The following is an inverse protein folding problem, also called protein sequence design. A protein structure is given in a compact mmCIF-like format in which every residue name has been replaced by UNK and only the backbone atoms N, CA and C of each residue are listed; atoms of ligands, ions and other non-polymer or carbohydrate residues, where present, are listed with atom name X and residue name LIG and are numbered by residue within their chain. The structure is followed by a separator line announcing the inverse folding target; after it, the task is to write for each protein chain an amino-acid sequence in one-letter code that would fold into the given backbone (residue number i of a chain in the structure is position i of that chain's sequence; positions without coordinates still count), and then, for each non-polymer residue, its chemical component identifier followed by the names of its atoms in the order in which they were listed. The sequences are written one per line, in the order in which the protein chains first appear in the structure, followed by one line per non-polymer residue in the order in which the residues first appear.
data_IF_962960195920
#
_entry.id   IF_962960195920
#
_cell.length_a   1.000
_cell.length_b   1.000
_cell.length_c   1.000
_cell.angle_alpha   90.00
_cell.angle_beta   90.00
_cell.angle_gamma   90.00
#
_symmetry.space_group_name_H-M   'P 1'
#
loop_
_entity.id
_entity.type
_entity.pdbx_description
1 polymer ?
#
# COMPACT_ATOMS: atom_id res chain seq x y z
N UNK A 1 -51.27 31.25 20.85
CA UNK A 1 -51.01 30.85 19.99
C UNK A 1 -49.68 30.53 19.03
N UNK A 2 -48.62 30.78 20.22
CA UNK A 2 -47.22 31.00 20.07
C UNK A 2 -46.45 29.60 20.29
N UNK A 3 -47.01 28.57 20.93
CA UNK A 3 -46.29 26.94 20.87
C UNK A 3 -46.07 26.61 19.97
N UNK A 4 -47.67 26.09 18.82
CA UNK A 4 -47.02 25.83 17.59
C UNK A 4 -45.93 26.27 16.62
N UNK A 5 -45.60 27.59 16.44
CA UNK A 5 -44.37 27.84 15.92
C UNK A 5 -42.81 27.23 16.38
N UNK A 6 -42.82 27.35 17.57
CA UNK A 6 -41.51 26.58 17.99
C UNK A 6 -41.31 25.11 18.23
N UNK A 7 -42.33 24.48 18.09
CA UNK A 7 -42.05 23.06 17.67
C UNK A 7 -41.59 22.98 16.27
N UNK A 8 -42.67 22.98 15.16
CA UNK A 8 -42.14 23.20 13.68
C UNK A 8 -40.66 23.78 13.23
N UNK A 9 -40.78 24.44 13.73
CA UNK A 9 -39.04 25.17 14.03
C UNK A 9 -37.68 23.88 14.56
N UNK A 10 -38.04 23.31 16.02
CA UNK A 10 -37.31 22.09 15.91
C UNK A 10 -37.41 20.70 15.32
N UNK A 11 -38.79 20.89 14.98
CA UNK A 11 -38.42 19.75 13.96
C UNK A 11 -38.00 19.70 12.39
N UNK A 12 -37.93 20.97 11.85
CA UNK A 12 -37.17 20.80 10.77
C UNK A 12 -35.24 21.47 11.10
N UNK A 13 -35.32 21.77 12.41
CA UNK A 13 -33.72 21.55 13.12
C UNK A 13 -32.92 20.17 12.72
N UNK A 14 -33.55 19.31 13.48
CA UNK A 14 -33.54 17.87 13.57
C UNK A 14 -33.45 17.68 12.59
N UNK A 15 -34.34 17.63 11.26
CA UNK A 15 -34.08 16.69 10.13
C UNK A 15 -33.60 17.65 9.07
N UNK A 16 -32.90 18.98 9.37
CA UNK A 16 -31.69 19.30 8.91
C UNK A 16 -30.27 18.37 9.58
N UNK A 17 -30.10 18.50 10.52
CA UNK A 17 -29.05 17.96 11.42
C UNK A 17 -28.91 16.62 10.99
N UNK A 18 -30.13 15.69 11.09
CA UNK A 18 -30.22 14.61 10.30
C UNK A 18 -29.34 14.39 8.86
N UNK A 19 -30.15 14.89 8.13
CA UNK A 19 -29.32 14.82 6.95
C UNK A 19 -28.04 15.19 6.66
N UNK A 20 -27.65 16.39 7.58
CA UNK A 20 -26.09 16.58 7.78
C UNK A 20 -25.03 15.56 8.14
N UNK A 21 -25.88 14.68 9.22
CA UNK A 21 -24.72 13.67 10.04
C UNK A 21 -25.08 12.86 9.21
N UNK A 22 -25.84 12.19 8.11
CA UNK A 22 -25.91 10.93 7.02
C UNK A 22 -24.42 11.22 6.25
N UNK A 23 -24.78 12.65 5.88
CA UNK A 23 -23.52 13.33 4.83
C UNK A 23 -22.07 12.97 5.89
N UNK A 24 -22.38 13.52 6.77
CA UNK A 24 -20.74 12.92 7.34
C UNK A 24 -20.36 11.69 7.31
N UNK A 25 -21.11 10.66 7.95
CA UNK A 25 -21.03 9.17 8.16
C UNK A 25 -20.45 8.43 7.07
N UNK A 26 -21.00 9.39 5.93
CA UNK A 26 -20.43 8.21 4.26
C UNK A 26 -19.00 9.12 4.70
N UNK A 27 -18.76 10.30 4.91
CA UNK A 27 -17.08 10.97 4.35
C UNK A 27 -16.05 9.92 5.22
N UNK A 28 -17.06 9.76 6.51
CA UNK A 28 -16.06 9.08 7.54
C UNK A 28 -15.79 7.98 7.25
N UNK A 29 -16.83 6.92 6.53
CA UNK A 29 -16.18 5.24 5.94
C UNK A 29 -15.68 5.89 4.92
N UNK A 30 -15.75 6.61 4.10
CA UNK A 30 -14.22 6.92 3.02
C UNK A 30 -13.38 7.10 3.29
N UNK A 31 -13.31 8.23 4.50
CA UNK A 31 -11.71 8.47 4.92
C UNK A 31 -11.14 7.42 5.63
N UNK A 32 -11.56 6.56 6.01
CA UNK A 32 -11.35 5.08 6.95
C UNK A 32 -10.76 4.13 5.94
N UNK A 33 -11.60 4.29 4.90
CA UNK A 33 -10.78 3.03 3.67
C UNK A 33 -9.52 3.97 3.26
N UNK A 34 -9.64 5.12 3.03
CA UNK A 34 -8.67 5.89 2.27
C UNK A 34 -7.59 5.40 3.46
N UNK A 35 -8.07 5.59 5.00
CA UNK A 35 -6.71 5.38 5.90
C UNK A 35 -6.09 4.04 5.45
N UNK A 36 -6.72 3.19 5.73
CA UNK A 36 -6.14 1.39 5.81
C UNK A 36 -5.90 1.21 4.39
N UNK A 37 -6.07 2.01 3.27
CA UNK A 37 -5.68 1.64 2.00
C UNK A 37 -3.75 2.68 2.21
N UNK A 38 -3.81 3.33 2.36
CA UNK A 38 -2.51 4.40 2.91
C UNK A 38 -1.57 3.69 3.26
N UNK A 39 -2.19 3.07 4.73
CA UNK A 39 -1.01 2.65 5.53
C UNK A 39 -0.91 0.91 4.61
N UNK A 40 -1.79 0.63 4.12
CA UNK A 40 -1.44 -0.38 3.28
C UNK A 40 0.08 -0.42 2.31
N UNK A 41 -0.14 0.58 1.55
CA UNK A 41 0.93 1.04 1.02
C UNK A 41 1.87 1.59 1.69
N UNK A 42 1.86 1.98 2.45
CA UNK A 42 3.36 2.57 3.16
C UNK A 42 3.81 1.28 3.57
N UNK A 43 3.22 0.48 4.25
CA UNK A 43 3.75 -1.26 4.98
C UNK A 43 4.68 -2.09 3.62
N UNK A 44 3.57 -2.33 2.37
CA UNK A 44 4.30 -2.42 1.32
C UNK A 44 5.34 -1.66 0.71
N UNK A 45 5.43 -0.62 0.54
CA UNK A 45 7.31 -0.03 0.79
C UNK A 45 7.97 -0.27 1.37
N UNK A 46 7.80 -0.34 2.39
CA UNK A 46 8.64 -0.68 3.61
C UNK A 46 9.20 -2.15 3.43
N UNK A 47 8.25 -3.14 3.44
CA UNK A 47 8.73 -4.46 2.66
C UNK A 47 9.53 -4.14 1.52
N UNK A 48 9.13 -3.66 0.60
CA UNK A 48 9.93 -3.66 -0.54
C UNK A 48 11.45 -3.10 -0.45
N UNK A 49 11.63 -2.11 -0.01
CA UNK A 49 12.50 -1.38 0.97
C UNK A 49 13.76 -2.11 1.66
N UNK A 50 13.21 -2.89 2.52
CA UNK A 50 13.73 -4.03 3.13
C UNK A 50 14.54 -4.90 2.24
N UNK A 51 13.94 -5.40 1.11
CA UNK A 51 13.97 -6.42 0.20
C UNK A 51 15.17 -5.01 -0.68
N UNK A 52 15.01 -4.48 -1.15
CA UNK A 52 16.04 -3.84 -2.32
C UNK A 52 17.64 -3.25 -1.29
N UNK A 53 17.75 -2.86 0.05
CA UNK A 53 19.22 -3.10 0.69
C UNK A 53 19.78 -3.74 0.60
N UNK A 54 19.52 -5.34 0.61
CA UNK A 54 20.95 -6.33 0.86
C UNK A 54 21.05 -6.31 -0.57
N UNK A 55 20.31 -5.64 -1.91
CA UNK A 55 20.52 -6.14 -3.61
C UNK A 55 21.93 -4.77 -3.49
N UNK A 56 21.71 -3.95 -2.62
CA UNK A 56 22.92 -2.83 -3.09
C UNK A 56 24.15 -3.40 -2.85
N UNK A 57 24.28 -4.39 -1.85
CA UNK A 57 25.89 -5.32 -1.95
C UNK A 57 26.22 -6.08 -2.49
N UNK A 58 25.30 -6.50 -3.34
CA UNK A 58 25.62 -7.16 -3.97
C UNK A 58 26.21 -6.49 -6.04
N UNK A 59 25.92 -5.72 -6.08
CA UNK A 59 26.55 -4.90 -7.13
C UNK A 59 27.94 -4.74 -6.84
N UNK A 60 28.62 -5.24 -6.17
CA UNK A 60 30.21 -5.29 -6.67
C UNK A 60 30.93 -5.95 -7.81
N UNK A 61 32.13 -5.09 -8.35
CA UNK A 61 31.91 -5.57 -9.37
C UNK A 61 33.16 -7.33 -9.44
N UNK A 62 33.25 -8.03 -8.52
CA UNK A 62 33.86 -9.30 -8.69
C UNK A 62 32.88 -10.31 -8.48
N UNK A 63 32.02 -9.70 -8.03
CA UNK A 63 30.36 -10.83 -8.34
C UNK A 63 29.45 -10.62 -9.10
N UNK A 64 29.84 -9.78 -10.19
CA UNK A 64 28.76 -9.53 -11.04
C UNK A 64 28.00 -9.58 -11.94
N UNK A 65 28.58 -11.54 -12.30
CA UNK A 65 28.21 -12.42 -13.10
C UNK A 65 27.48 -13.64 -12.60
N UNK A 66 28.07 -13.51 -11.07
CA UNK A 66 27.11 -14.91 -10.47
C UNK A 66 26.49 -14.66 -9.30
N UNK A 67 26.24 -13.14 -9.13
CA UNK A 67 25.18 -12.99 -8.27
C UNK A 67 23.79 -12.83 -8.80
N UNK A 68 22.63 -12.48 -7.36
CA UNK A 68 21.62 -12.70 -7.98
C UNK A 68 21.12 -11.52 -8.78
N UNK A 69 21.70 -10.42 -9.20
CA UNK A 69 21.43 -9.42 -10.03
C UNK A 69 21.97 -9.48 -11.58
N UNK A 70 23.01 -10.31 -11.61
CA UNK A 70 23.75 -10.60 -12.55
C UNK A 70 22.94 -12.17 -13.72
N UNK A 71 23.27 -13.24 -12.50
CA UNK A 71 22.31 -14.53 -13.04
C UNK A 71 21.27 -14.46 -12.65
N UNK A 72 20.24 -13.85 -12.10
CA UNK A 72 19.06 -14.15 -11.60
C UNK A 72 19.11 -15.54 -11.06
N UNK A 73 20.41 -16.46 -10.29
CA UNK A 73 20.37 -17.29 -9.21
C UNK A 73 20.97 -16.44 -8.38
N UNK A 74 20.39 -17.78 -6.84
CA UNK A 74 21.08 -17.48 -5.38
C UNK A 74 20.50 -16.11 -5.05
N UNK A 75 19.24 -15.59 -5.81
CA UNK A 75 18.86 -14.23 -5.25
C UNK A 75 18.37 -14.61 -3.31
N UNK A 76 18.47 -14.11 -2.37
CA UNK A 76 18.45 -14.28 -1.28
C UNK A 76 16.68 -14.54 -1.22
N UNK A 77 16.40 -15.56 -0.85
CA UNK A 77 15.40 -16.19 -0.55
C UNK A 77 14.16 -15.40 0.13
N UNK A 78 13.87 -13.96 -0.14
CA UNK A 78 13.05 -13.28 0.10
C UNK A 78 12.80 -12.12 -0.70
N UNK A 79 11.92 -12.62 -2.37
CA UNK A 79 10.45 -12.07 -1.99
C UNK A 79 9.41 -13.23 -2.12
N UNK A 80 9.93 -14.52 -2.06
CA UNK A 80 9.39 -15.63 -2.53
C UNK A 80 8.18 -15.99 -1.66
N UNK A 81 8.50 -15.72 -0.19
CA UNK A 81 7.28 -15.81 0.83
C UNK A 81 6.61 -14.75 0.71
N UNK A 82 5.05 -15.15 1.33
CA UNK A 82 4.32 -14.51 1.16
C UNK A 82 4.34 -13.67 2.72
N UNK A 83 4.39 -12.34 3.00
CA UNK A 83 4.38 -11.54 3.88
C UNK A 83 3.39 -11.00 4.97
N UNK A 84 2.96 -11.82 6.10
CA UNK A 84 1.28 -11.22 6.44
C UNK A 84 1.58 -10.58 7.34
N UNK A 85 0.87 -9.21 7.18
CA UNK A 85 1.34 -8.19 8.88
C UNK A 85 -0.44 -7.77 8.80
N UNK A 86 -1.04 -7.60 9.87
CA UNK A 86 -2.57 -6.98 10.19
C UNK A 86 -3.51 -7.64 9.39
N UNK A 87 -3.29 -8.82 9.32
CA UNK A 87 -4.37 -10.00 8.33
C UNK A 87 -4.06 -9.61 6.66
N UNK A 88 -3.41 -8.69 6.67
CA UNK A 88 -2.94 -8.37 4.94
C UNK A 88 -1.74 -9.53 4.67
N UNK A 89 -1.95 -10.24 3.58
CA UNK A 89 -1.08 -10.56 3.05
C UNK A 89 -0.60 -9.88 1.95
N UNK A 90 0.99 -9.47 1.95
CA UNK A 90 1.66 -8.80 0.70
C UNK A 90 2.42 -10.14 -0.18
N UNK A 91 2.44 -10.08 -1.13
CA UNK A 91 3.08 -10.93 -2.22
C UNK A 91 4.35 -10.38 -3.06
N UNK A 92 5.64 -10.74 -2.33
CA UNK A 92 6.24 -9.92 -3.19
C UNK A 92 6.85 -10.73 -4.32
N UNK A 93 7.44 -9.75 -5.68
CA UNK A 93 7.81 -10.43 -6.74
C UNK A 93 9.32 -9.58 -7.59
N UNK A 94 10.02 -10.41 -7.81
CA UNK A 94 11.42 -9.73 -8.17
C UNK A 94 11.78 -9.94 -9.55
N UNK A 95 11.87 -8.94 -10.12
CA UNK A 95 11.92 -8.82 -11.44
C UNK A 95 13.29 -8.46 -12.11
N UNK A 96 14.08 -9.14 -12.97
CA UNK A 96 15.35 -8.05 -13.09
C UNK A 96 15.39 -8.33 -14.74
N UNK A 97 15.71 -7.52 -15.27
CA UNK A 97 15.71 -7.18 -17.04
C UNK A 97 16.66 -6.28 -17.39
N UNK A 98 17.80 -7.06 -18.26
CA UNK A 98 18.44 -6.00 -19.30
C UNK A 98 18.03 -4.61 -19.93
N UNK A 99 18.84 -3.27 -19.45
CA UNK A 99 18.26 -2.15 -20.75
C UNK A 99 19.44 -2.40 -21.65
N UNK A 100 18.44 -2.45 -22.49
CA UNK A 100 18.93 -2.27 -23.90
C UNK A 100 19.94 -1.19 -24.13
N UNK A 101 21.30 -1.62 -24.82
CA UNK A 101 22.43 -0.98 -25.26
C UNK A 101 23.10 -0.27 -24.06
N UNK A 102 23.03 -1.14 -22.82
CA UNK A 102 23.91 -0.84 -21.81
C UNK A 102 24.65 -2.02 -21.12
N UNK A 103 25.31 -2.12 -20.34
CA UNK A 103 25.50 -3.42 -19.68
C UNK A 103 24.80 -3.12 -17.86
N UNK A 104 23.75 -2.29 -18.24
CA UNK A 104 22.56 -2.06 -16.71
C UNK A 104 21.85 -2.99 -16.50
N UNK A 105 21.75 -3.56 -15.30
CA UNK A 105 20.54 -4.53 -14.58
C UNK A 105 20.14 -3.66 -14.31
N UNK A 106 18.26 -3.66 -14.65
CA UNK A 106 16.94 -3.13 -13.92
C UNK A 106 16.37 -4.47 -12.68
N UNK A 107 16.38 -3.93 -11.68
CA UNK A 107 16.03 -5.16 -10.77
C UNK A 107 14.94 -4.09 -10.15
N UNK A 108 13.39 -5.12 -10.61
CA UNK A 108 12.11 -4.50 -10.22
C UNK A 108 11.63 -5.14 -8.81
N UNK A 109 11.02 -4.47 -7.55
CA UNK A 109 10.79 -5.49 -6.95
C UNK A 109 8.96 -4.99 -6.85
N UNK A 110 7.81 -5.78 -6.61
CA UNK A 110 6.61 -5.64 -6.99
C UNK A 110 5.73 -6.35 -5.80
N UNK A 111 5.12 -5.15 -5.06
CA UNK A 111 4.56 -6.17 -3.77
C UNK A 111 2.65 -5.91 -4.33
N UNK A 112 2.13 -6.87 -4.59
CA UNK A 112 0.62 -7.39 -4.52
C UNK A 112 0.17 -7.46 -3.19
N UNK A 113 -1.30 -7.22 -2.60
CA UNK A 113 -1.59 -7.16 -1.80
C UNK A 113 -2.93 -7.06 -1.63
N UNK A 114 -4.03 -8.17 -1.22
CA UNK A 114 -5.54 -7.28 -0.86
C UNK A 114 -6.15 -7.32 0.32
N UNK A 115 -6.81 -6.18 -0.03
CA UNK A 115 -7.50 -5.54 1.17
C UNK A 115 -8.81 -6.14 1.38
N UNK A 116 -9.13 -7.13 2.25
CA UNK A 116 -11.09 -7.30 2.69
C UNK A 116 -11.27 -6.21 2.86
#
# INVERSE_FOLDING_TARGET
MRRGLTLMEIIISVTILSMLMAGFLSIFISARRQTKHSRARTTAAEIARNFLEPLHMQVRQDEWATNCLGSGSNCPSSPANDVTLDSITYRPTLTISNIAGTTLKKARIRIDWSEN
#
